data_IF_303878295717
#
_entry.id   IF_303878295717
#
_cell.length_a   1.000
_cell.length_b   1.000
_cell.length_c   1.000
_cell.angle_alpha   90.00
_cell.angle_beta   90.00
_cell.angle_gamma   90.00
#
_symmetry.space_group_name_H-M   'P 1'
#
loop_
_entity.id
_entity.type
_entity.pdbx_description
1 polymer ?
#
# COMPACT_ATOMS: atom_id res chain seq x y z
N UNK A 1 26.72 20.22 -9.17
CA UNK A 1 25.94 18.92 -9.64
C UNK A 1 24.92 18.86 -10.24
N UNK A 2 24.91 18.05 -11.30
CA UNK A 2 23.39 18.17 -12.43
C UNK A 2 22.59 17.15 -11.50
N UNK A 3 21.50 18.16 -11.02
CA UNK A 3 20.15 17.51 -10.67
C UNK A 3 19.62 17.28 -11.57
N UNK A 4 19.49 15.78 -11.85
CA UNK A 4 18.90 14.55 -13.33
C UNK A 4 17.47 14.47 -11.95
N UNK A 5 16.92 15.79 -12.37
CA UNK A 5 15.46 15.52 -12.36
C UNK A 5 14.76 14.26 -13.04
N UNK A 6 14.47 13.01 -11.82
CA UNK A 6 13.92 11.97 -11.84
C UNK A 6 11.93 12.33 -12.15
N UNK A 7 11.94 12.33 -13.67
CA UNK A 7 10.78 12.44 -14.17
C UNK A 7 9.60 11.56 -14.49
N UNK A 8 8.79 11.85 -13.67
CA UNK A 8 7.84 10.82 -13.95
C UNK A 8 6.82 11.05 -15.01
N UNK A 9 6.56 10.10 -15.73
CA UNK A 9 5.58 10.33 -16.88
C UNK A 9 4.65 10.86 -16.57
N UNK A 10 3.51 11.73 -17.28
CA UNK A 10 2.33 11.93 -16.69
C UNK A 10 1.41 10.86 -16.62
N UNK A 11 1.39 9.85 -17.65
CA UNK A 11 0.18 8.54 -17.62
C UNK A 11 1.52 7.98 -17.99
N UNK A 12 1.62 6.41 -16.83
CA UNK A 12 2.33 5.43 -16.41
C UNK A 12 1.13 4.19 -16.37
N UNK A 13 1.59 3.13 -17.05
CA UNK A 13 1.11 2.11 -17.04
C UNK A 13 1.61 1.06 -15.56
N UNK A 14 0.85 0.31 -15.51
CA UNK A 14 0.83 -0.42 -14.36
C UNK A 14 2.80 -0.86 -14.04
N UNK A 15 2.87 -1.23 -15.14
CA UNK A 15 4.22 -2.10 -15.25
C UNK A 15 5.29 -1.35 -15.45
N UNK A 16 5.09 0.16 -15.68
CA UNK A 16 6.55 0.99 -15.68
C UNK A 16 6.16 2.00 -14.54
N UNK A 17 4.85 2.02 -13.47
CA UNK A 17 4.59 2.37 -12.20
C UNK A 17 5.90 1.49 -11.22
N UNK A 18 5.99 -0.02 -11.36
CA UNK A 18 6.63 -1.25 -11.20
C UNK A 18 8.30 -0.68 -11.29
N UNK A 19 8.53 -0.51 -12.33
CA UNK A 19 9.58 -0.20 -12.85
C UNK A 19 10.35 1.07 -12.78
N UNK A 20 9.80 2.30 -12.38
CA UNK A 20 10.26 3.11 -12.02
C UNK A 20 9.90 3.74 -10.57
N UNK A 21 9.25 2.76 -9.47
CA UNK A 21 9.35 2.47 -8.26
C UNK A 21 10.48 1.78 -7.67
N UNK A 22 11.16 0.93 -8.41
CA UNK A 22 12.03 0.33 -8.30
C UNK A 22 13.34 1.01 -8.49
N UNK A 23 13.64 1.40 -9.27
CA UNK A 23 14.55 2.61 -10.18
C UNK A 23 14.66 3.88 -8.77
N UNK A 24 13.71 4.23 -8.41
CA UNK A 24 13.43 5.38 -7.18
C UNK A 24 14.16 4.66 -5.84
N UNK A 25 13.43 3.39 -5.45
CA UNK A 25 13.96 2.62 -4.21
C UNK A 25 15.65 2.28 -4.48
N UNK A 26 16.06 2.09 -5.51
CA UNK A 26 17.88 1.63 -5.62
C UNK A 26 18.46 3.22 -5.82
N UNK A 27 17.66 4.45 -5.77
CA UNK A 27 18.18 5.31 -5.67
C UNK A 27 18.24 6.26 -4.61
N UNK A 28 17.31 5.75 -3.87
CA UNK A 28 16.79 6.35 -2.69
C UNK A 28 18.02 5.58 -1.46
N UNK A 29 18.16 4.11 -1.92
CA UNK A 29 19.32 3.47 -1.15
C UNK A 29 20.51 3.50 -1.50
N UNK A 30 21.28 4.15 -3.10
CA UNK A 30 22.22 4.67 -2.79
C UNK A 30 22.49 5.99 -2.23
N UNK A 31 21.65 6.81 -2.15
CA UNK A 31 21.92 8.05 -1.38
C UNK A 31 21.92 9.21 -2.73
N UNK A 32 21.37 8.96 -4.03
CA UNK A 32 21.25 9.56 -4.81
C UNK A 32 20.11 10.57 -5.41
N UNK A 33 19.14 10.36 -4.58
CA UNK A 33 17.77 11.47 -4.09
C UNK A 33 17.94 12.06 -3.35
N UNK A 34 17.80 13.24 -3.94
CA UNK A 34 17.84 14.34 -2.67
C UNK A 34 16.32 14.66 -1.80
N UNK A 35 16.32 14.73 -0.75
CA UNK A 35 14.33 14.70 -0.35
C UNK A 35 13.37 15.43 -1.19
N UNK A 36 13.42 16.68 -1.44
CA UNK A 36 12.81 16.77 -2.22
C UNK A 36 12.42 16.41 -4.21
N UNK A 37 13.51 15.47 -4.44
CA UNK A 37 13.15 14.49 -5.04
C UNK A 37 12.25 13.28 -5.02
N UNK A 38 12.87 12.69 -4.27
CA UNK A 38 11.97 11.54 -3.64
C UNK A 38 10.09 12.11 -2.87
N UNK A 39 10.21 12.84 -2.53
CA UNK A 39 8.38 13.19 -2.53
C UNK A 39 8.46 13.90 -3.98
N UNK A 40 8.58 14.66 -4.39
CA UNK A 40 8.35 14.91 -6.08
C UNK A 40 7.76 13.36 -6.85
N UNK A 41 9.19 12.69 -7.10
CA UNK A 41 8.61 11.48 -7.47
C UNK A 41 7.65 10.29 -7.30
N UNK A 42 7.58 10.48 -6.21
CA UNK A 42 6.52 9.42 -5.58
C UNK A 42 4.84 10.28 -5.63
N UNK A 43 5.28 11.57 -5.28
CA UNK A 43 3.63 12.24 -5.58
C UNK A 43 3.17 12.36 -6.82
N UNK A 44 3.92 12.67 -7.48
CA UNK A 44 3.26 11.92 -9.43
C UNK A 44 3.64 10.62 -9.69
N UNK A 45 3.87 9.48 -9.25
CA UNK A 45 3.48 8.55 -8.96
C UNK A 45 2.12 8.10 -8.81
N UNK A 46 2.14 8.66 -7.13
CA UNK A 46 0.54 8.31 -6.79
C UNK A 46 -0.40 9.28 -7.37
N UNK A 47 -0.27 9.87 -8.39
CA UNK A 47 -1.45 10.93 -8.99
C UNK A 47 -2.21 10.16 -9.36
N UNK A 48 -1.84 9.26 -9.73
CA UNK A 48 -2.74 7.82 -11.29
C UNK A 48 -3.32 6.29 -9.93
N UNK A 49 -4.10 6.16 -10.71
CA UNK A 49 -4.52 4.68 -10.37
C UNK A 49 -3.40 3.60 -10.48
N UNK A 50 -2.72 3.78 -11.51
CA UNK A 50 -1.51 2.73 -11.93
C UNK A 50 -1.22 2.82 -11.71
N UNK A 51 -0.30 4.85 -11.46
CA UNK A 51 1.17 4.68 -10.79
C UNK A 51 0.80 4.29 -9.31
N UNK A 52 0.15 4.63 -8.30
CA UNK A 52 -0.29 4.62 -7.07
C UNK A 52 -0.04 3.27 -7.10
N UNK A 53 -1.01 1.92 -7.86
CA UNK A 53 -0.99 0.71 -7.55
C UNK A 53 0.45 -0.04 -7.80
N UNK A 54 1.25 0.51 -9.18
CA UNK A 54 2.29 -0.17 -9.31
C UNK A 54 3.02 0.70 -8.18
N UNK A 55 3.23 1.32 -7.29
CA UNK A 55 4.23 2.27 -6.48
C UNK A 55 3.86 1.29 -5.12
N UNK A 56 2.78 0.83 -4.73
CA UNK A 56 2.43 0.08 -3.56
C UNK A 56 2.41 -1.23 -3.49
N UNK A 57 2.39 -1.56 -4.77
CA UNK A 57 2.47 -3.20 -5.11
C UNK A 57 4.55 -3.45 -5.05
N UNK A 58 5.07 -2.55 -5.21
CA UNK A 58 6.63 -2.90 -5.15
C UNK A 58 7.36 -2.39 -4.38
N UNK A 59 6.87 -0.79 -3.79
CA UNK A 59 7.28 -0.67 -2.52
C UNK A 59 6.75 -1.46 -1.27
N UNK A 60 5.76 -1.84 -1.06
CA UNK A 60 5.32 -2.87 -0.24
C UNK A 60 6.65 -4.40 -0.20
N UNK A 61 6.43 -5.17 -1.16
CA UNK A 61 6.45 -6.29 -1.25
C UNK A 61 8.56 -5.89 -1.68
N UNK A 62 9.32 -4.87 -1.42
CA UNK A 62 10.28 -4.65 -1.90
C UNK A 62 11.16 -5.43 -0.60
N UNK A 63 12.23 -6.70 -1.13
CA UNK A 63 13.26 -7.14 0.03
C UNK A 63 14.71 -6.05 0.67
N UNK A 64 13.98 -4.78 0.34
CA UNK A 64 15.01 -3.18 0.93
C UNK A 64 13.88 -3.19 2.07
N UNK A 65 14.91 -2.57 2.75
CA UNK A 65 14.23 -2.39 4.75
C UNK A 65 13.53 -0.85 4.70
N UNK A 66 13.57 0.03 3.11
CA UNK A 66 13.33 1.04 2.80
C UNK A 66 11.93 1.42 3.30
N UNK A 67 10.99 0.43 2.61
CA UNK A 67 9.50 0.56 3.41
C UNK A 67 8.98 0.00 4.70
N UNK A 68 9.88 -0.40 5.34
CA UNK A 68 9.95 -1.04 7.36
C UNK A 68 9.70 -0.26 8.18
N UNK A 69 10.91 1.85 7.48
CA UNK A 69 10.30 2.27 8.04
C UNK A 69 10.76 3.79 7.10
N UNK A 70 9.11 4.28 6.47
CA UNK A 70 9.02 5.24 5.64
C UNK A 70 9.67 6.35 5.69
N UNK A 71 10.23 7.05 5.03
CA UNK A 71 10.88 8.63 5.48
C UNK A 71 9.82 9.27 5.36
N UNK A 72 9.86 10.88 5.81
CA UNK A 72 9.37 12.23 6.18
C UNK A 72 8.50 11.96 4.52
N UNK A 73 9.67 12.57 3.82
CA UNK A 73 9.53 12.37 2.09
C UNK A 73 8.37 11.52 1.40
N UNK A 74 8.68 10.58 1.74
CA UNK A 74 7.12 9.01 1.51
C UNK A 74 6.21 9.36 2.19
N UNK A 75 6.18 9.79 3.27
CA UNK A 75 4.69 9.98 3.97
C UNK A 75 4.17 11.26 3.60
N UNK A 76 4.58 12.41 3.01
CA UNK A 76 4.47 13.60 2.46
C UNK A 76 4.34 13.54 1.03
N UNK A 77 4.49 12.68 0.16
CA UNK A 77 3.93 12.18 -0.98
C UNK A 77 3.14 11.73 -1.04
N UNK A 78 2.53 10.71 -0.01
CA UNK A 78 1.71 10.23 -0.08
C UNK A 78 0.56 10.68 0.45
N UNK A 79 0.66 11.77 0.94
CA UNK A 79 -0.46 13.28 1.58
C UNK A 79 -0.67 13.49 0.10
N UNK A 80 -0.36 13.58 -0.47
CA UNK A 80 -0.36 14.83 -1.92
C UNK A 80 -1.52 14.22 -2.81
N UNK A 81 -2.07 12.86 -2.50
CA UNK A 81 -3.46 12.47 -3.34
C UNK A 81 -4.23 11.00 -2.28
N UNK A 82 -4.38 11.68 -1.44
CA UNK A 82 -5.20 11.42 -0.14
C UNK A 82 -6.45 10.27 -0.19
N UNK A 83 -7.16 10.59 -1.51
CA UNK A 83 -8.29 9.66 -2.01
C UNK A 83 -7.42 8.51 -2.65
N UNK A 84 -6.97 8.41 -3.65
CA UNK A 84 -6.16 7.28 -4.14
C UNK A 84 -5.21 6.23 -3.33
N UNK A 85 -4.35 7.13 -2.48
CA UNK A 85 -3.65 6.38 -1.62
C UNK A 85 -4.51 5.39 -0.52
N UNK A 86 -5.83 6.26 0.09
CA UNK A 86 -6.46 5.66 1.73
C UNK A 86 -7.16 4.59 0.72
N UNK A 87 -7.57 4.72 -0.13
CA UNK A 87 -8.30 3.40 -0.61
C UNK A 87 -7.27 1.98 -1.34
N UNK A 88 -6.23 2.69 -1.88
CA UNK A 88 -4.86 1.42 -1.74
C UNK A 88 -4.49 0.94 -0.05
N UNK A 89 -4.51 1.76 0.46
CA UNK A 89 -3.57 0.97 1.82
C UNK A 89 -4.95 0.52 2.51
N UNK A 90 -5.86 0.78 2.63
CA UNK A 90 -6.96 0.03 3.37
C UNK A 90 -7.42 -1.36 2.38
N UNK A 91 -7.26 -1.17 1.35
CA UNK A 91 -7.16 -2.70 0.41
C UNK A 91 -6.16 -3.34 0.46
N UNK A 92 -4.80 -2.95 0.15
CA UNK A 92 -3.49 -3.50 0.52
C UNK A 92 -3.80 -3.95 2.39
N UNK A 93 -3.95 -3.53 2.98
CA UNK A 93 -4.22 -4.38 4.42
C UNK A 93 -4.62 -5.49 4.30
N UNK A 94 -6.00 -5.04 3.81
CA UNK A 94 -7.34 -6.34 3.97
C UNK A 94 -6.47 -7.97 2.98
N UNK A 95 -6.18 -7.05 1.91
CA UNK A 95 -5.02 -8.16 0.88
C UNK A 95 -4.39 -9.18 1.55
N UNK A 96 -3.23 -8.58 2.21
CA UNK A 96 -2.44 -9.10 2.47
C UNK A 96 -2.57 -9.65 4.02
N UNK A 97 -3.03 -9.44 5.01
CA UNK A 97 -4.09 -10.01 6.27
C UNK A 97 -4.10 -11.23 5.45
N UNK A 98 -5.36 -11.30 4.68
CA UNK A 98 -6.01 -12.95 4.30
C UNK A 98 -5.18 -13.71 3.29
N UNK A 99 -4.28 -13.18 2.49
CA UNK A 99 -3.08 -13.79 1.79
C UNK A 99 -2.42 -14.82 2.76
N UNK A 100 -1.70 -13.86 3.81
CA UNK A 100 -1.19 -14.61 5.11
C UNK A 100 -1.75 -16.00 5.35
N UNK A 101 -3.28 -16.08 5.80
CA UNK A 101 -3.74 -16.80 6.10
C UNK A 101 -3.84 -18.10 4.91
N UNK A 102 -4.27 -17.89 3.65
CA UNK A 102 -3.89 -18.31 2.32
C UNK A 102 -2.93 -19.48 2.23
N UNK A 103 -1.79 -18.75 2.43
CA UNK A 103 -0.50 -18.97 2.33
C UNK A 103 0.08 -20.17 3.31
N UNK A 104 -0.49 -19.58 4.60
CA UNK A 104 -0.28 -20.85 5.43
C UNK A 104 -1.31 -22.31 5.62
N UNK A 105 -2.20 -21.87 5.04
CA UNK A 105 -3.21 -22.91 4.69
C UNK A 105 -2.87 -24.03 3.32
N UNK A 106 -1.97 -23.45 3.18
CA UNK A 106 -1.51 -24.30 1.49
C UNK A 106 0.29 -24.53 2.16
N UNK A 107 0.93 -24.57 3.24
CA UNK A 107 1.90 -24.87 4.08
C UNK A 107 2.96 -23.90 3.37
N UNK A 108 2.50 -23.28 2.92
CA UNK A 108 3.61 -22.21 2.23
C UNK A 108 4.04 -21.12 3.57
N UNK A 109 5.04 -20.96 4.04
CA UNK A 109 5.12 -20.03 4.79
C UNK A 109 6.50 -18.70 4.61
N UNK A 110 6.92 -19.13 3.47
CA UNK A 110 7.69 -18.16 3.37
C UNK A 110 6.97 -16.97 2.14
N UNK A 111 5.46 -17.61 1.59
CA UNK A 111 4.55 -16.68 1.09
C UNK A 111 3.56 -15.77 2.16
N UNK A 112 3.71 -16.41 3.05
CA UNK A 112 2.90 -15.85 4.30
C UNK A 112 3.69 -15.00 5.06
N UNK A 113 5.08 -15.00 5.27
CA UNK A 113 6.06 -14.12 5.91
C UNK A 113 5.82 -13.15 4.76
N UNK A 114 5.88 -12.92 2.98
CA UNK A 114 5.91 -12.09 2.70
C UNK A 114 4.71 -11.08 2.90
N UNK A 115 3.71 -11.85 3.16
CA UNK A 115 2.12 -10.85 2.93
C UNK A 115 2.01 -10.28 4.66
N UNK A 116 2.60 -11.04 6.24
CA UNK A 116 2.71 -10.59 6.76
C UNK A 116 3.52 -9.05 7.11
N UNK A 117 5.24 -9.44 6.10
CA UNK A 117 5.33 -8.17 5.57
C UNK A 117 5.28 -7.14 5.12
N UNK A 118 4.24 -7.14 4.31
CA UNK A 118 3.36 -6.20 3.48
C UNK A 118 2.18 -5.79 4.27
N UNK A 119 1.63 -6.31 5.03
CA UNK A 119 0.63 -6.11 5.81
C UNK A 119 0.86 -4.89 7.29
N UNK A 120 2.34 -5.45 7.90
CA UNK A 120 2.70 -4.43 8.86
C UNK A 120 3.17 -3.56 8.07
N UNK A 121 3.84 -3.56 6.84
CA UNK A 121 4.16 -1.66 6.44
C UNK A 121 3.34 -1.31 5.78
N UNK A 122 1.91 -1.84 5.06
CA UNK A 122 0.76 -1.16 5.16
C UNK A 122 0.39 -0.34 6.58
N UNK A 123 0.27 -0.92 7.75
CA UNK A 123 -0.65 -0.39 8.84
C UNK A 123 0.52 0.61 9.37
N UNK A 124 1.90 0.66 9.23
CA UNK A 124 2.88 1.19 9.04
C UNK A 124 2.45 2.88 8.35
N UNK A 125 2.47 2.57 7.22
CA UNK A 125 2.25 3.98 6.53
C UNK A 125 0.99 4.15 6.91
N UNK A 126 0.00 3.35 7.34
CA UNK A 126 -1.54 4.08 7.70
C UNK A 126 -1.64 5.40 9.00
N UNK A 127 -0.46 4.29 10.13
CA UNK A 127 0.04 5.17 11.28
C UNK A 127 0.62 6.59 10.87
N UNK A 128 2.02 6.71 10.15
CA UNK A 128 2.39 8.03 9.61
C UNK A 128 1.88 8.90 8.79
N UNK A 129 0.73 8.50 8.03
CA UNK A 129 0.24 9.45 6.50
C UNK A 129 -1.22 10.28 7.32
N UNK A 130 -1.60 9.67 8.36
CA UNK A 130 -2.79 9.89 9.33
C UNK A 130 -3.73 10.78 8.55
N UNK A 131 -4.05 10.30 7.31
CA UNK A 131 -5.33 10.44 6.58
C UNK A 131 -6.72 10.38 6.84
N UNK A 132 -7.58 11.24 7.32
CA UNK A 132 -8.94 11.31 7.11
C UNK A 132 -9.89 10.23 6.58
N UNK A 133 -9.57 10.18 5.51
CA UNK A 133 -9.94 9.14 4.63
C UNK A 133 -9.49 7.54 4.44
N UNK A 134 -8.49 7.66 5.15
CA UNK A 134 -7.97 6.22 5.64
C UNK A 134 -9.13 5.46 6.76
N UNK A 135 -9.28 6.06 7.42
CA UNK A 135 -10.80 5.92 8.39
C UNK A 135 -11.70 5.69 7.69
N UNK A 136 -12.66 6.66 7.12
CA UNK A 136 -13.83 6.50 6.15
C UNK A 136 -13.66 5.47 5.33
N UNK A 137 -12.67 4.92 4.92
CA UNK A 137 -12.66 4.05 3.97
C UNK A 137 -12.29 2.44 4.87
N UNK A 138 -11.93 2.50 5.90
CA UNK A 138 -11.53 1.50 6.90
C UNK A 138 -12.86 1.34 7.37
N UNK A 139 -13.52 1.81 7.86
CA UNK A 139 -14.88 1.95 8.52
C UNK A 139 -16.30 1.20 7.60
N UNK A 140 -16.40 1.83 6.14
CA UNK A 140 -17.07 1.24 4.91
C UNK A 140 -16.53 -0.37 5.01
N UNK A 141 -15.30 -0.48 4.87
CA UNK A 141 -14.93 -1.77 4.94
C UNK A 141 -14.61 -2.79 5.92
N UNK A 142 -14.88 -2.50 6.85
CA UNK A 142 -15.05 -3.12 8.33
C UNK A 142 -16.90 -3.54 8.33
N UNK A 143 -17.42 -2.81 7.94
CA UNK A 143 -19.04 -2.67 7.67
C UNK A 143 -19.63 -4.12 7.16
N UNK A 144 -18.94 -3.76 5.66
CA UNK A 144 -19.02 -4.97 4.72
C UNK A 144 -18.61 -6.03 4.94
N UNK A 145 -17.12 -6.03 5.81
CA UNK A 145 -16.77 -7.67 6.38
C UNK A 145 -17.16 -8.37 7.12
N UNK A 146 -18.15 -7.79 8.00
CA UNK A 146 -19.16 -7.78 9.13
C UNK A 146 -20.35 -8.62 8.10
N UNK A 147 -21.20 -7.31 7.86
CA UNK A 147 -22.21 -7.82 7.42
C UNK A 147 -22.54 -8.69 6.08
N UNK A 148 -21.89 -8.72 5.62
CA UNK A 148 -21.39 -8.84 3.85
C UNK A 148 -22.41 -7.72 2.92
N UNK A 149 -22.93 -6.98 3.76
CA UNK A 149 -22.87 -5.93 2.61
C UNK A 149 -22.74 -4.37 2.53
N UNK A 150 -22.66 -3.50 1.65
CA UNK A 150 -22.45 -2.01 1.61
C UNK A 150 -21.21 -2.23 0.62
N UNK A 151 -20.22 -1.17 0.82
CA UNK A 151 -19.82 -0.49 -0.15
C UNK A 151 -18.51 -1.33 -1.05
N UNK A 152 -18.24 -2.02 0.26
CA UNK A 152 -17.03 -3.01 -0.36
C UNK A 152 -17.21 -4.41 -0.25
N UNK A 153 -18.89 -5.26 -0.92
CA UNK A 153 -19.03 -5.84 -1.15
C UNK A 153 -19.08 -6.69 -2.29
N UNK A 154 -18.52 -5.81 -3.84
CA UNK A 154 -17.99 -6.02 -4.73
C UNK A 154 -16.37 -6.51 -4.77
N UNK A 155 -15.86 -5.77 -3.59
CA UNK A 155 -14.90 -6.41 -4.00
C UNK A 155 -14.61 -7.44 -3.12
N UNK A 156 -14.96 -7.91 -1.86
CA UNK A 156 -15.30 -8.78 -0.83
C UNK A 156 -15.63 -10.01 -1.73
N UNK A 157 -16.32 -10.16 -2.96
CA UNK A 157 -17.27 -10.94 -3.54
C UNK A 157 -16.20 -10.97 -4.55
N UNK A 158 -15.42 -10.46 -5.05
CA UNK A 158 -14.30 -10.00 -6.24
C UNK A 158 -13.09 -11.64 -5.93
N UNK A 159 -12.39 -11.46 -4.47
CA UNK A 159 -11.45 -12.34 -4.14
C UNK A 159 -12.63 -13.50 -3.27
N UNK A 160 -13.35 -13.51 -3.02
CA UNK A 160 -14.26 -14.66 -2.25
C UNK A 160 -13.60 -15.33 -1.12
N UNK A 161 -13.32 -14.22 -0.21
CA UNK A 161 -13.11 -14.06 1.31
C UNK A 161 -13.91 -15.06 2.27
N UNK A 162 -13.73 -16.12 2.73
CA UNK A 162 -14.52 -16.88 3.13
C UNK A 162 -14.57 -16.20 5.20
N UNK A 163 -15.07 -16.83 5.94
CA UNK A 163 -15.41 -16.34 7.44
C UNK A 163 -14.11 -16.16 8.34
N UNK A 164 -13.21 -17.31 7.91
CA UNK A 164 -12.07 -16.44 8.44
C UNK A 164 -10.98 -15.40 8.10
N UNK A 165 -11.16 -15.11 7.08
CA UNK A 165 -10.30 -14.47 7.01
C UNK A 165 -11.54 -13.00 6.36
N UNK A 166 -12.64 -12.91 6.40
CA UNK A 166 -13.18 -11.92 7.11
C UNK A 166 -13.21 -11.21 8.04
N UNK A 167 -13.52 -12.22 8.89
CA UNK A 167 -12.65 -12.05 10.58
C UNK A 167 -11.53 -11.11 10.96
N UNK A 168 -10.14 -11.62 10.03
CA UNK A 168 -9.23 -11.27 10.02
C UNK A 168 -8.93 -9.72 9.90
N UNK A 169 -9.91 -9.34 8.14
CA UNK A 169 -10.25 -8.41 7.72
C UNK A 169 -10.60 -7.22 8.97
N UNK A 170 -11.54 -7.85 9.44
CA UNK A 170 -11.94 -7.20 10.94
C UNK A 170 -11.00 -6.64 11.80
N UNK A 171 -10.62 -7.39 12.34
CA UNK A 171 -9.87 -7.45 13.72
C UNK A 171 -8.17 -6.14 12.60
N UNK A 172 -7.94 -6.39 11.82
CA UNK A 172 -6.95 -5.04 11.12
C UNK A 172 -7.45 -4.03 11.17
N UNK A 173 -8.49 -4.03 10.29
CA UNK A 173 -9.21 -2.48 10.38
C UNK A 173 -9.55 -2.20 11.76
N UNK A 174 -9.75 -2.64 12.42
CA UNK A 174 -10.31 -2.17 14.13
C UNK A 174 -8.88 -1.53 14.92
N UNK A 175 -7.93 -2.32 14.34
CA UNK A 175 -6.64 -1.82 15.21
C UNK A 175 -6.47 -0.31 14.85
N UNK A 176 -6.19 -0.04 13.13
CA UNK A 176 -6.32 0.91 12.71
C UNK A 176 -7.54 2.77 12.93
N UNK A 177 -8.18 2.03 13.62
CA UNK A 177 -9.85 2.50 13.89
C UNK A 177 -9.73 3.27 15.27
N UNK A 178 -8.43 2.54 15.99
CA UNK A 178 -8.60 2.65 17.47
C UNK A 178 -7.83 3.73 17.93
#
# INVERSE_FOLDING_TARGET
MSEFAFTVPETVTFEEAIALTQSILDRMQAGELSPDAIAAAISELVKTKNGARGFFVNYLTSESTIADNPSQEVVQALQSNPDTVSELLVKNLAMSATMAITHRRNDNHQMAEGSDRVRSRTARIIELVKLPQVYQQAQSLLESAITGEGEYKPFLAKWGYDAEQRQVISEELQQILN
#
